data_IF_434911642609
#
_entry.id   IF_434911642609
#
_cell.length_a   1.000
_cell.length_b   1.000
_cell.length_c   1.000
_cell.angle_alpha   90.00
_cell.angle_beta   90.00
_cell.angle_gamma   90.00
#
_symmetry.space_group_name_H-M   'P 1'
#
loop_
_entity.id
_entity.type
_entity.pdbx_description
1 polymer ?
#
# COMPACT_ATOMS: atom_id res chain seq x y z
N UNK A 1 -8.26 25.16 -11.81
CA UNK A 1 -8.90 24.55 -10.86
C UNK A 1 -8.95 23.28 -11.02
N UNK A 2 -8.12 22.37 -10.18
CA UNK A 2 -8.57 20.93 -10.11
C UNK A 2 -10.17 20.65 -9.95
N UNK A 3 -10.75 20.09 -10.62
CA UNK A 3 -12.76 20.13 -9.98
C UNK A 3 -12.88 18.95 -8.70
N UNK A 4 -11.21 17.81 -9.23
CA UNK A 4 -11.07 16.53 -8.04
C UNK A 4 -10.10 16.34 -8.12
N UNK A 5 -9.74 16.19 -6.52
CA UNK A 5 -8.76 16.11 -6.01
C UNK A 5 -7.75 14.35 -7.09
N UNK A 6 -6.44 14.17 -7.25
CA UNK A 6 -6.25 12.92 -7.60
C UNK A 6 -6.18 12.01 -6.98
N UNK A 7 -6.04 10.73 -6.31
CA UNK A 7 -6.21 9.99 -4.90
C UNK A 7 -5.09 8.71 -5.81
N UNK A 8 -4.08 8.59 -5.49
CA UNK A 8 -3.61 7.36 -6.00
C UNK A 8 -3.85 6.12 -5.14
N UNK A 9 -3.88 5.15 -5.96
CA UNK A 9 -3.98 3.99 -5.17
C UNK A 9 -3.21 2.76 -5.40
N UNK A 10 -2.34 2.11 -5.15
CA UNK A 10 -1.42 0.93 -5.19
C UNK A 10 -2.08 -0.37 -5.52
N UNK A 11 -1.96 -1.18 -6.49
CA UNK A 11 -2.91 -2.01 -6.62
C UNK A 11 -2.18 -3.05 -5.79
N UNK A 12 -2.86 -4.44 -6.07
CA UNK A 12 -2.06 -5.62 -5.64
C UNK A 12 -1.88 -7.02 -6.61
N UNK A 13 -0.72 -7.33 -6.29
CA UNK A 13 -0.86 -7.90 -8.12
C UNK A 13 -1.35 -9.70 -7.22
N UNK A 14 -1.40 -10.43 -8.27
CA UNK A 14 -1.66 -11.65 -8.44
C UNK A 14 -1.09 -12.25 -9.37
N UNK A 15 -0.18 -13.39 -8.79
CA UNK A 15 0.91 -14.09 -9.23
C UNK A 15 0.26 -15.06 -10.05
N UNK A 16 -0.51 -16.20 -10.11
CA UNK A 16 -1.07 -16.72 -10.57
C UNK A 16 -1.70 -16.32 -12.31
N UNK A 17 -2.58 -15.04 -12.25
CA UNK A 17 -2.67 -14.31 -13.24
C UNK A 17 -1.48 -13.25 -14.73
N UNK A 18 -0.56 -13.07 -13.20
CA UNK A 18 0.49 -12.04 -13.82
C UNK A 18 -0.42 -10.52 -14.04
N UNK A 19 -1.52 -10.17 -13.07
CA UNK A 19 -2.61 -9.07 -13.46
C UNK A 19 -1.93 -7.77 -11.71
N UNK A 20 -2.42 -6.92 -12.15
CA UNK A 20 -2.51 -5.97 -11.23
C UNK A 20 -3.99 -5.96 -10.96
N UNK A 21 -4.68 -5.78 -9.92
CA UNK A 21 -6.06 -6.02 -9.46
C UNK A 21 -5.89 -4.71 -8.34
N UNK A 22 -7.64 -3.90 -8.66
CA UNK A 22 -7.99 -3.20 -7.56
C UNK A 22 -9.25 -3.50 -7.23
N UNK A 23 -10.14 -3.99 -6.25
CA UNK A 23 -11.53 -4.05 -6.22
C UNK A 23 -12.11 -2.65 -6.41
N UNK A 24 -12.93 -2.75 -6.96
CA UNK A 24 -13.73 -1.37 -7.33
C UNK A 24 -14.17 -0.69 -6.27
N UNK A 25 -14.60 -1.70 -5.26
CA UNK A 25 -15.02 -0.70 -4.23
C UNK A 25 -14.26 0.76 -3.72
N UNK A 26 -13.00 0.48 -3.75
CA UNK A 26 -11.57 1.13 -3.54
C UNK A 26 -12.43 2.50 -4.58
N UNK A 27 -11.88 2.42 -5.73
CA UNK A 27 -12.30 3.68 -6.59
C UNK A 27 -13.85 3.90 -6.97
N UNK A 28 -14.51 3.11 -6.24
CA UNK A 28 -16.41 3.58 -6.53
C UNK A 28 -16.40 4.78 -4.82
N UNK A 29 -15.78 4.25 -4.10
CA UNK A 29 -15.74 5.15 -2.63
C UNK A 29 -15.26 6.54 -2.78
N UNK A 30 -13.47 6.50 -3.82
CA UNK A 30 -13.22 7.63 -3.86
C UNK A 30 -14.15 8.71 -4.86
N UNK A 31 -14.23 7.97 -5.74
CA UNK A 31 -15.27 9.16 -6.67
C UNK A 31 -16.51 9.26 -5.80
N UNK A 32 -17.03 8.73 -5.25
CA UNK A 32 -18.62 9.09 -4.51
C UNK A 32 -18.37 10.06 -3.46
N UNK A 33 -16.53 10.18 -2.75
CA UNK A 33 -16.29 11.16 -1.51
C UNK A 33 -15.66 12.50 -2.80
N UNK A 34 -15.80 12.59 -3.52
CA UNK A 34 -15.17 13.65 -4.57
C UNK A 34 -14.35 13.40 -5.48
N UNK A 35 -13.37 12.36 -5.51
CA UNK A 35 -12.15 12.38 -5.88
C UNK A 35 -11.76 11.79 -6.98
N UNK A 36 -10.94 11.60 -7.66
CA UNK A 36 -10.67 11.03 -8.79
C UNK A 36 -9.97 9.72 -8.48
N UNK A 37 -10.00 8.24 -8.64
CA UNK A 37 -9.31 7.43 -8.41
C UNK A 37 -8.19 7.15 -9.45
N UNK A 38 -7.22 7.37 -9.50
CA UNK A 38 -5.81 6.24 -9.84
C UNK A 38 -5.45 5.74 -9.70
N UNK A 39 -5.32 4.70 -10.27
CA UNK A 39 -4.38 2.84 -9.93
C UNK A 39 -2.91 3.39 -10.31
N UNK A 40 -1.99 2.87 -9.49
CA UNK A 40 -0.59 2.60 -9.46
C UNK A 40 -0.33 1.57 -9.50
N UNK A 41 0.68 1.20 -11.14
CA UNK A 41 1.22 -0.01 -10.76
C UNK A 41 2.39 -0.23 -10.09
N UNK A 42 2.63 -1.61 -9.63
CA UNK A 42 3.81 -1.93 -8.71
C UNK A 42 5.16 -2.16 -9.23
N UNK A 43 5.20 -0.89 -9.83
CA UNK A 43 6.56 -0.36 -10.58
C UNK A 43 7.41 0.16 -9.37
N UNK A 44 7.99 -0.96 -8.04
CA UNK A 44 9.13 -0.10 -7.44
C UNK A 44 10.74 0.48 -7.67
N UNK A 45 10.11 1.32 -8.31
CA UNK A 45 11.69 2.26 -8.72
C UNK A 45 10.63 3.36 -8.19
N UNK A 46 12.21 4.37 -7.72
CA UNK A 46 11.99 6.03 -7.01
C UNK A 46 11.71 6.66 -8.22
N UNK A 47 12.23 6.76 -9.32
CA UNK A 47 12.05 7.65 -10.30
C UNK A 47 10.95 7.46 -10.90
N UNK A 48 10.30 6.37 -10.95
CA UNK A 48 8.93 6.54 -11.31
C UNK A 48 7.87 6.76 -10.16
N UNK A 49 7.77 6.69 -8.82
CA UNK A 49 7.21 6.93 -8.16
C UNK A 49 7.42 8.51 -7.95
N UNK A 50 7.86 8.56 -7.54
CA UNK A 50 8.29 10.56 -7.58
C UNK A 50 7.43 10.97 -9.09
N UNK A 51 7.76 10.22 -10.29
CA UNK A 51 6.69 10.95 -11.44
C UNK A 51 4.96 10.45 -11.41
N UNK A 52 5.11 9.77 -10.53
CA UNK A 52 3.03 9.92 -10.16
C UNK A 52 3.15 10.68 -8.94
N UNK A 53 3.71 10.74 -7.67
CA UNK A 53 3.35 10.78 -6.78
C UNK A 53 3.42 12.78 -6.87
N UNK A 54 4.32 13.29 -8.19
CA UNK A 54 3.95 14.65 -8.21
C UNK A 54 2.32 15.06 -8.92
N UNK A 55 1.96 14.12 -9.23
CA UNK A 55 0.64 14.29 -10.18
C UNK A 55 -0.63 14.63 -9.26
N UNK A 56 -0.75 13.74 -7.60
CA UNK A 56 -1.52 13.29 -6.64
C UNK A 56 -1.83 14.78 -5.65
N UNK A 57 -2.78 14.17 -5.55
CA UNK A 57 -3.30 15.34 -4.08
C UNK A 57 -3.24 14.46 -2.68
N UNK A 58 -3.69 12.57 -2.92
CA UNK A 58 -3.56 11.92 -1.93
C UNK A 58 -3.00 10.78 -2.26
N UNK A 59 -2.59 9.89 -1.38
CA UNK A 59 -2.71 8.58 -1.36
C UNK A 59 -3.31 7.74 -0.47
N UNK A 60 -4.29 6.65 -1.06
CA UNK A 60 -5.04 5.51 -0.42
C UNK A 60 -4.39 4.21 -0.72
N UNK A 61 -3.30 3.68 0.32
CA UNK A 61 -2.81 2.62 0.61
C UNK A 61 -4.37 1.44 0.66
N UNK A 62 -4.31 0.58 -0.56
CA UNK A 62 -5.12 -0.22 -0.42
C UNK A 62 -5.22 -1.57 0.33
N UNK A 63 -5.62 -2.26 0.31
CA UNK A 63 -5.75 -4.05 1.19
C UNK A 63 -4.99 -4.93 0.20
N UNK A 64 -4.70 -5.67 0.52
CA UNK A 64 -4.51 -6.87 -0.01
C UNK A 64 -4.35 -8.06 0.93
N UNK A 65 -3.94 -9.58 0.19
CA UNK A 65 -4.04 -10.64 0.37
C UNK A 65 -2.84 -11.41 1.10
N UNK A 66 -1.58 -10.72 1.11
CA UNK A 66 -0.16 -11.15 1.20
C UNK A 66 0.07 -10.33 2.57
N UNK A 67 1.20 -10.64 2.90
CA UNK A 67 1.74 -9.44 4.31
C UNK A 67 2.94 -9.31 4.01
N UNK A 68 3.59 -8.37 4.92
CA UNK A 68 4.08 -7.49 4.87
C UNK A 68 5.75 -8.24 5.42
N UNK A 69 6.72 -8.22 4.36
CA UNK A 69 7.76 -9.14 4.85
C UNK A 69 8.53 -8.62 6.32
N UNK A 70 8.42 -9.40 7.52
CA UNK A 70 8.71 -9.45 8.59
C UNK A 70 10.37 -8.96 8.72
N UNK A 71 11.07 -8.91 7.42
CA UNK A 71 12.49 -8.50 7.68
C UNK A 71 12.71 -6.84 7.79
N UNK A 72 11.36 -6.66 7.23
CA UNK A 72 11.46 -4.83 7.49
C UNK A 72 11.09 -4.32 8.78
N UNK A 73 10.70 -5.39 9.69
CA UNK A 73 10.57 -5.07 11.07
C UNK A 73 11.31 -5.51 11.77
N UNK A 74 12.54 -6.22 11.22
CA UNK A 74 13.65 -6.43 11.51
C UNK A 74 13.30 -8.09 12.34
N UNK A 75 12.61 -8.91 12.01
CA UNK A 75 11.70 -10.11 12.57
C UNK A 75 12.01 -11.58 11.70
N UNK A 76 12.50 -12.12 11.94
CA UNK A 76 12.49 -13.50 11.27
C UNK A 76 11.41 -14.39 10.75
N UNK A 77 11.03 -14.87 9.62
CA UNK A 77 9.50 -15.15 9.29
C UNK A 77 8.74 -16.45 10.03
N UNK A 78 8.15 -16.34 10.42
CA UNK A 78 7.30 -17.57 11.21
C UNK A 78 6.67 -18.06 10.12
N UNK A 79 6.60 -19.34 10.66
CA UNK A 79 5.97 -20.34 9.70
C UNK A 79 4.81 -20.12 9.33
N UNK A 80 3.83 -19.55 10.27
CA UNK A 80 2.13 -19.07 9.74
C UNK A 80 2.37 -18.07 8.67
N UNK A 81 3.81 -17.23 8.45
CA UNK A 81 3.41 -16.20 7.72
C UNK A 81 2.72 -16.47 6.03
N UNK A 82 2.15 -15.87 5.79
CA UNK A 82 1.54 -15.50 4.12
C UNK A 82 2.47 -15.79 3.18
N UNK A 83 1.93 -15.19 1.96
CA UNK A 83 2.96 -14.72 1.29
C UNK A 83 3.25 -13.30 0.89
N UNK A 84 4.87 -12.89 0.50
CA UNK A 84 5.16 -11.80 0.88
C UNK A 84 5.10 -11.68 -1.18
N UNK A 85 4.59 -10.22 -1.29
CA UNK A 85 5.17 -9.45 -2.45
C UNK A 85 6.19 -8.48 -2.28
N UNK A 86 7.14 -8.48 -3.06
CA UNK A 86 8.38 -7.75 -2.59
C UNK A 86 8.05 -6.03 -3.14
N UNK A 87 7.72 -6.63 -4.35
CA UNK A 87 7.00 -5.65 -5.29
C UNK A 87 5.80 -4.22 -5.09
N UNK A 88 5.07 -4.74 -4.16
CA UNK A 88 4.04 -4.27 -3.16
C UNK A 88 4.59 -3.64 -2.15
N UNK A 89 5.39 -4.31 -1.03
CA UNK A 89 5.89 -3.42 -0.04
C UNK A 89 6.98 -2.41 -0.92
N UNK A 90 7.83 -2.82 -1.43
CA UNK A 90 8.41 -1.46 -2.12
C UNK A 90 7.85 -0.48 -2.60
N UNK A 91 6.91 -0.84 -3.14
CA UNK A 91 5.84 0.58 -3.67
C UNK A 91 5.39 0.93 -2.75
N UNK A 92 4.54 0.48 -1.59
CA UNK A 92 3.93 1.24 -0.50
C UNK A 92 5.23 1.89 0.25
N UNK A 93 5.97 1.28 0.37
CA UNK A 93 7.24 2.54 0.71
C UNK A 93 7.78 3.78 0.16
N UNK A 94 8.13 3.48 -0.76
CA UNK A 94 8.45 4.31 -1.68
C UNK A 94 7.32 5.53 -1.84
N UNK A 95 5.88 5.51 -1.78
CA UNK A 95 4.80 5.88 -1.89
C UNK A 95 4.45 6.62 -0.71
N UNK A 96 4.89 6.04 0.62
CA UNK A 96 4.57 6.46 1.90
C UNK A 96 5.95 7.87 1.68
N UNK A 97 7.43 7.30 1.78
CA UNK A 97 7.95 8.97 1.45
C UNK A 97 8.03 9.47 0.38
N UNK A 98 7.62 9.50 -0.70
CA UNK A 98 7.55 10.78 -1.70
C UNK A 98 6.20 11.38 -0.82
N UNK A 99 4.84 10.68 -0.58
CA UNK A 99 4.10 11.26 -0.17
C UNK A 99 4.27 12.40 0.82
N UNK A 100 5.15 11.56 1.93
CA UNK A 100 4.97 12.42 3.10
C UNK A 100 6.43 13.70 3.06
N UNK A 101 7.05 13.44 2.19
CA UNK A 101 8.10 14.33 1.62
C UNK A 101 7.31 15.56 0.73
N UNK A 102 6.21 15.51 0.26
CA UNK A 102 5.24 16.57 -0.82
C UNK A 102 4.21 17.32 0.58
N UNK A 103 4.02 16.43 2.08
CA UNK A 103 2.76 16.70 2.54
C UNK A 103 1.50 16.49 2.32
N UNK A 104 1.47 15.46 1.19
CA UNK A 104 0.15 14.66 0.87
C UNK A 104 -0.69 13.77 1.71
N UNK A 105 -1.62 13.94 2.18
CA UNK A 105 -2.45 13.19 2.85
C UNK A 105 -2.65 12.13 2.65
N UNK A 106 -2.78 10.94 3.49
CA UNK A 106 -2.46 9.53 3.06
C UNK A 106 -3.64 8.55 4.07
N UNK A 107 -4.64 7.90 3.66
CA UNK A 107 -5.44 7.09 4.09
C UNK A 107 -4.90 5.69 3.60
N UNK A 108 -4.82 4.78 4.86
CA UNK A 108 -4.32 3.51 5.02
C UNK A 108 -5.27 2.40 5.04
N UNK A 109 -5.62 1.44 4.68
CA UNK A 109 -7.21 0.82 4.38
C UNK A 109 -5.98 -0.73 4.61
N UNK A 110 -6.07 -1.71 5.88
CA UNK A 110 -6.23 -3.06 6.02
C UNK A 110 -4.44 -3.12 6.15
N UNK A 111 -4.45 -3.81 4.67
CA UNK A 111 -2.55 -4.17 4.38
C UNK A 111 -1.74 -2.71 4.29
N UNK A 112 -2.71 -1.82 3.98
CA UNK A 112 -1.89 -0.36 3.86
C UNK A 112 -1.76 0.27 5.69
N UNK A 113 -2.51 -0.11 6.54
CA UNK A 113 -2.39 0.22 7.40
C UNK A 113 -1.31 -0.81 8.09
N UNK A 114 -0.81 -1.93 7.92
CA UNK A 114 0.26 -3.09 8.08
C UNK A 114 1.34 -1.85 7.41
N UNK A 115 1.46 -1.90 6.32
CA UNK A 115 2.65 -1.02 5.76
C UNK A 115 2.81 0.33 6.43
N UNK A 116 1.91 1.09 6.91
CA UNK A 116 2.34 2.27 7.05
C UNK A 116 2.84 2.46 8.61
N UNK A 117 2.44 1.05 9.38
CA UNK A 117 2.97 0.80 10.87
C UNK A 117 3.87 0.78 10.63
N UNK A 118 5.05 -0.59 9.61
CA UNK A 118 6.02 -0.59 9.47
C UNK A 118 6.73 0.47 9.13
N UNK A 119 6.44 1.74 8.02
CA UNK A 119 7.26 2.59 7.74
C UNK A 119 7.49 3.58 8.63
N UNK A 120 6.32 3.37 9.64
CA UNK A 120 6.85 4.23 10.86
C UNK A 120 7.32 3.83 11.76
N UNK A 121 8.31 2.67 11.67
CA UNK A 121 8.95 1.88 12.49
C UNK A 121 8.65 0.99 13.68
N UNK A 122 7.32 0.65 13.45
CA UNK A 122 6.56 -0.34 14.35
C UNK A 122 6.92 -2.04 13.59
N UNK A 123 6.20 -2.99 14.50
CA UNK A 123 5.96 -3.75 13.93
C UNK A 123 4.76 -4.81 14.09
N UNK A 124 4.85 -6.25 13.23
CA UNK A 124 3.60 -6.72 12.86
C UNK A 124 3.27 -8.03 14.19
N UNK A 125 2.06 -8.76 14.29
CA UNK A 125 2.52 -9.71 14.50
C UNK A 125 1.99 -10.67 13.12
N UNK A 126 2.95 -11.52 13.11
CA UNK A 126 2.78 -12.26 11.85
C UNK A 126 1.66 -13.52 11.76
N UNK A 127 1.12 -14.07 12.87
CA UNK A 127 -0.02 -14.94 12.95
C UNK A 127 -0.43 -15.36 14.28
N UNK A 128 -1.76 -14.78 14.16
CA UNK A 128 -2.35 -14.47 15.68
C UNK A 128 -2.86 -15.85 16.01
N UNK A 129 -3.25 -16.46 15.62
CA UNK A 129 -3.72 -17.60 16.16
C UNK A 129 -2.58 -18.16 17.05
N UNK A 130 -1.02 -18.42 16.83
CA UNK A 130 -0.40 -18.79 17.07
C UNK A 130 0.65 -17.11 18.25
N UNK A 131 0.86 -16.78 18.10
CA UNK A 131 1.68 -15.63 18.96
C UNK A 131 0.98 -14.99 19.79
N UNK A 132 -0.77 -14.74 19.79
CA UNK A 132 -1.10 -14.01 20.46
C UNK A 132 -2.52 -15.40 21.37
N UNK A 133 -1.63 -15.30 22.49
CA UNK A 133 -2.76 -16.13 23.39
C UNK A 133 -3.77 -15.54 24.13
N UNK A 134 -4.96 -16.24 24.04
CA UNK A 134 -6.18 -15.48 24.60
C UNK A 134 -6.76 -15.74 25.92
#
# INVERSE_FOLDING_TARGET
MKTRPIIGIPCRYNWESCYYELRETYSAAIYAAGGSPLMIPLIAKADYIESVVEHLDGVCLSGAVNDVDPLRYGREPHRGLGPVIFRRDETDMLLLSAAEARGLPVLAICFGIQSLNVYRGGTLIQDIDSEVKG
#
